data_IF_969397246941
#
_entry.id   IF_969397246941
#
_cell.length_a   1.000
_cell.length_b   1.000
_cell.length_c   1.000
_cell.angle_alpha   90.00
_cell.angle_beta   90.00
_cell.angle_gamma   90.00
#
_symmetry.space_group_name_H-M   'P 1'
#
loop_
_entity.id
_entity.type
_entity.pdbx_description
1 polymer ?
#
# COMPACT_ATOMS: atom_id res chain seq x y z
N UNK A 1 -21.55 18.64 2.72
CA UNK A 1 -21.14 18.40 1.55
C UNK A 1 -20.22 17.79 0.53
N UNK A 2 -18.59 18.14 1.47
CA UNK A 2 -17.29 17.55 0.52
C UNK A 2 -16.94 15.93 1.63
N UNK A 3 -17.43 15.74 2.42
CA UNK A 3 -16.98 14.37 3.39
C UNK A 3 -16.58 13.15 2.58
N UNK A 4 -17.96 12.56 1.84
CA UNK A 4 -16.92 11.60 1.23
C UNK A 4 -16.58 11.57 0.19
N UNK A 5 -16.37 12.37 -0.11
CA UNK A 5 -15.65 12.68 -1.90
C UNK A 5 -14.00 12.85 -0.88
N UNK A 6 -13.54 13.66 0.14
CA UNK A 6 -12.43 13.49 0.30
C UNK A 6 -11.87 12.41 0.46
N UNK A 7 -13.18 11.65 1.59
CA UNK A 7 -12.28 10.40 2.10
C UNK A 7 -12.01 9.48 0.71
N UNK A 8 -12.90 9.20 -0.64
CA UNK A 8 -12.30 8.78 -1.48
C UNK A 8 -11.40 8.52 -1.92
N UNK A 9 -10.66 10.02 -2.36
CA UNK A 9 -9.87 10.78 -2.70
C UNK A 9 -8.19 10.17 -1.68
N UNK A 10 -8.32 10.83 -0.73
CA UNK A 10 -7.27 10.30 0.39
C UNK A 10 -6.99 8.78 0.22
N UNK A 11 -8.16 8.20 -0.06
CA UNK A 11 -7.98 6.69 0.04
C UNK A 11 -7.29 6.20 -1.03
N UNK A 12 -7.52 6.33 -2.04
CA UNK A 12 -6.98 6.38 -3.73
C UNK A 12 -5.63 6.83 -3.59
N UNK A 13 -5.58 8.05 -2.92
CA UNK A 13 -4.30 8.38 -3.03
C UNK A 13 -3.16 8.03 -2.07
N UNK A 14 -3.22 7.24 -0.94
CA UNK A 14 -3.21 6.45 0.15
C UNK A 14 -2.56 5.45 -0.15
N UNK A 15 -3.32 4.78 -1.51
CA UNK A 15 -2.92 3.41 -2.39
C UNK A 15 -2.38 3.48 -3.37
N UNK A 16 -1.90 4.59 -3.85
CA UNK A 16 -1.26 5.34 -5.28
C UNK A 16 0.43 5.51 -4.54
N UNK A 17 0.52 6.22 -2.99
CA UNK A 17 1.70 6.43 -2.64
C UNK A 17 1.84 5.11 -2.00
N UNK A 18 1.22 3.69 -1.13
CA UNK A 18 1.47 2.58 -0.55
C UNK A 18 2.40 1.96 -1.26
N UNK A 19 1.50 1.76 -2.80
CA UNK A 19 2.25 0.91 -4.11
C UNK A 19 3.51 1.58 -4.82
N UNK A 20 3.64 3.13 -4.31
CA UNK A 20 4.96 3.61 -5.41
C UNK A 20 6.24 2.97 -5.22
N UNK A 21 6.44 2.91 -6.18
CA UNK A 21 8.23 1.60 -6.00
C UNK A 21 9.06 3.09 -6.80
N UNK A 22 8.95 3.48 -7.45
CA UNK A 22 10.30 4.15 -8.47
C UNK A 22 10.80 5.56 -8.06
N UNK A 23 9.85 6.11 -7.01
CA UNK A 23 10.09 7.60 -6.66
C UNK A 23 11.21 7.00 -5.28
N UNK A 24 10.90 6.29 -4.73
CA UNK A 24 11.79 5.67 -3.65
C UNK A 24 13.33 5.08 -3.80
N UNK A 25 12.86 3.90 -4.86
CA UNK A 25 14.09 3.94 -5.58
C UNK A 25 15.37 4.64 -6.18
N UNK A 26 14.29 5.83 -6.82
CA UNK A 26 15.37 6.98 -7.74
C UNK A 26 16.19 7.71 -6.51
N UNK A 27 15.22 7.97 -5.26
CA UNK A 27 15.64 9.09 -4.72
C UNK A 27 16.30 8.72 -2.77
N UNK A 28 16.14 7.77 -2.77
CA UNK A 28 16.20 7.07 -1.27
C UNK A 28 17.17 6.22 -1.15
N UNK A 29 18.43 6.19 -0.89
CA UNK A 29 19.77 5.39 -1.01
C UNK A 29 20.23 4.87 0.06
N UNK A 30 18.94 5.33 1.02
CA UNK A 30 19.74 5.21 2.28
C UNK A 30 18.84 3.86 3.13
N UNK A 31 19.73 2.48 3.09
CA UNK A 31 19.07 1.58 3.39
C UNK A 31 18.19 1.59 4.74
N UNK A 32 18.89 2.22 6.14
CA UNK A 32 18.19 2.41 7.23
C UNK A 32 16.84 3.07 7.09
N UNK A 33 16.51 3.53 5.77
CA UNK A 33 15.20 4.67 5.43
C UNK A 33 14.13 4.14 4.15
N UNK A 34 14.50 2.77 3.81
CA UNK A 34 13.96 1.92 3.38
C UNK A 34 12.51 1.94 3.76
N UNK A 35 11.80 2.49 2.72
CA UNK A 35 9.96 2.35 2.73
C UNK A 35 9.77 0.86 2.50
N UNK A 36 8.58 0.35 2.86
CA UNK A 36 8.13 -1.23 2.79
C UNK A 36 8.40 -1.82 1.25
N UNK A 37 8.45 -0.88 0.07
CA UNK A 37 8.24 -0.85 -0.54
C UNK A 37 10.03 -1.51 -1.68
N UNK A 38 11.03 -0.43 -0.62
CA UNK A 38 12.24 -0.99 -1.42
C UNK A 38 12.58 -1.88 -0.49
N UNK A 39 12.30 -1.96 0.67
CA UNK A 39 13.12 -3.11 1.73
C UNK A 39 12.60 -4.57 1.16
N UNK A 40 11.05 -4.53 0.16
CA UNK A 40 10.56 -6.12 -0.40
C UNK A 40 11.55 -6.07 -1.20
N UNK A 41 11.84 -5.11 -2.36
CA UNK A 41 12.95 -5.14 -3.47
C UNK A 41 14.38 -5.70 -2.79
N UNK A 42 14.65 -5.32 -2.33
CA UNK A 42 15.93 -5.70 -1.52
C UNK A 42 15.95 -7.17 -0.68
N UNK A 43 15.11 -7.24 -0.08
CA UNK A 43 14.41 -8.83 0.27
C UNK A 43 14.87 -10.03 -0.75
N UNK A 44 13.52 -9.58 -1.67
CA UNK A 44 13.60 -10.11 -2.85
C UNK A 44 14.56 -10.52 -3.34
N UNK A 45 16.13 -9.33 -3.63
CA UNK A 45 17.40 -9.39 -4.48
C UNK A 45 18.24 -10.64 -3.35
N UNK A 46 17.85 -10.34 -1.94
CA UNK A 46 18.71 -11.34 -0.91
C UNK A 46 18.51 -12.63 -1.00
N UNK A 47 17.34 -12.83 -1.28
CA UNK A 47 16.64 -14.67 -1.36
C UNK A 47 17.15 -15.49 -2.37
N UNK A 48 18.18 -15.40 -3.24
CA UNK A 48 18.92 -15.89 -4.11
C UNK A 48 18.50 -17.64 -4.41
N UNK A 49 19.39 -18.30 -4.04
CA UNK A 49 18.94 -19.51 -4.40
C UNK A 49 18.15 -20.83 -3.25
N UNK A 50 17.85 -19.99 -2.05
CA UNK A 50 16.93 -20.37 -1.39
C UNK A 50 16.13 -19.66 -0.91
N UNK A 51 15.19 -19.82 -1.62
CA UNK A 51 13.79 -18.59 -1.39
C UNK A 51 12.85 -19.07 0.11
N UNK A 52 13.39 -18.10 1.17
CA UNK A 52 12.66 -18.39 2.51
C UNK A 52 10.84 -18.01 2.24
N UNK A 53 10.62 -19.06 1.86
CA UNK A 53 8.46 -18.78 1.32
C UNK A 53 8.21 -18.44 2.90
N UNK A 54 8.59 -18.92 4.30
CA UNK A 54 8.21 -17.99 5.36
C UNK A 54 8.39 -16.99 5.78
N UNK A 55 9.53 -16.58 5.45
CA UNK A 55 9.88 -14.72 5.58
C UNK A 55 9.08 -14.31 3.99
N UNK A 56 9.20 -14.51 3.17
CA UNK A 56 8.06 -14.23 2.02
C UNK A 56 6.44 -13.64 2.29
N UNK A 57 6.56 -14.52 2.72
CA UNK A 57 4.66 -14.55 2.96
C UNK A 57 4.65 -13.95 4.46
N UNK A 58 5.50 -13.87 5.03
CA UNK A 58 5.69 -12.87 6.23
C UNK A 58 5.43 -11.39 5.62
N UNK A 59 6.92 -11.69 5.05
CA UNK A 59 6.66 -9.59 4.44
C UNK A 59 5.59 -9.34 3.15
N UNK A 60 4.75 -10.08 2.76
CA UNK A 60 3.83 -10.20 1.91
C UNK A 60 2.78 -9.54 2.98
N UNK A 61 2.10 -10.58 4.40
CA UNK A 61 1.09 -10.32 5.14
C UNK A 61 1.65 -8.99 6.06
N UNK A 62 2.88 -8.43 5.82
CA UNK A 62 3.11 -7.46 6.35
C UNK A 62 2.68 -6.19 5.27
N UNK A 63 2.87 -5.98 4.18
CA UNK A 63 2.43 -5.45 3.53
C UNK A 63 0.79 -5.16 3.27
N UNK A 64 0.19 -6.10 3.63
CA UNK A 64 -1.34 -6.25 3.23
C UNK A 64 -1.64 -5.52 4.70
N UNK A 65 -0.92 -5.47 5.60
CA UNK A 65 -2.15 -4.93 6.66
C UNK A 65 -2.38 -3.42 6.92
N UNK A 66 -1.63 -2.48 6.24
CA UNK A 66 -1.70 -1.24 5.96
C UNK A 66 -3.07 -0.72 5.46
N UNK A 67 -2.93 -1.24 4.72
CA UNK A 67 -4.17 -1.89 3.68
C UNK A 67 -5.48 -2.24 3.51
N UNK A 68 -5.64 -3.34 4.97
CA UNK A 68 -6.30 -3.31 5.45
C UNK A 68 -6.91 -2.62 6.39
N UNK A 69 -5.97 -1.82 7.26
CA UNK A 69 -6.08 -1.22 8.50
C UNK A 69 -7.04 0.29 7.92
N UNK A 70 -6.56 0.66 6.30
CA UNK A 70 -7.34 2.10 5.90
C UNK A 70 -8.65 1.12 5.08
N UNK A 71 -8.42 0.30 4.49
CA UNK A 71 -10.11 -0.36 4.25
C UNK A 71 -11.06 -0.46 5.46
N UNK A 72 -10.78 -1.03 6.59
CA UNK A 72 -11.71 -1.01 7.81
C UNK A 72 -12.06 0.03 8.12
N UNK A 73 -11.35 1.37 8.57
CA UNK A 73 -11.71 2.28 8.71
C UNK A 73 -12.14 3.36 8.21
N UNK A 74 -12.34 3.07 6.41
CA UNK A 74 -12.98 4.09 5.52
C UNK A 74 -13.89 3.19 4.85
N UNK A 75 -14.43 2.20 4.88
CA UNK A 75 -15.40 0.76 4.84
C UNK A 75 -16.61 1.01 3.99
N UNK A 76 -17.13 1.89 4.99
CA UNK A 76 -18.02 2.93 5.16
C UNK A 76 -18.43 4.10 3.84
N UNK A 77 -17.18 4.51 3.71
CA UNK A 77 -17.83 5.52 2.87
C UNK A 77 -17.16 5.28 1.29
N UNK A 78 -16.46 3.68 1.23
CA UNK A 78 -16.52 3.16 0.42
C UNK A 78 -17.70 2.90 -0.38
N UNK A 79 -18.35 1.84 0.75
CA UNK A 79 -19.58 1.22 -0.01
C UNK A 79 -20.40 2.31 -0.69
N UNK A 80 -20.51 3.44 0.19
CA UNK A 80 -21.41 5.61 -0.34
C UNK A 80 -21.05 5.70 -1.04
N UNK A 81 -19.79 5.66 -1.75
CA UNK A 81 -19.08 6.30 -2.49
C UNK A 81 -19.11 5.72 -4.31
N UNK A 82 -19.48 4.55 -4.07
CA UNK A 82 -19.39 3.56 -5.30
C UNK A 82 -21.11 3.93 -5.90
N UNK A 83 -22.32 3.64 -5.05
CA UNK A 83 -23.33 3.93 -5.39
C UNK A 83 -23.74 5.66 -5.76
N UNK A 84 -23.35 6.06 -5.22
CA UNK A 84 -23.19 7.60 -5.87
C UNK A 84 -22.63 8.30 -7.44
N UNK A 85 -21.70 7.31 -7.67
CA UNK A 85 -21.29 7.58 -9.05
C UNK A 85 -21.71 6.92 -10.05
N UNK A 86 -22.87 6.36 -9.94
CA UNK A 86 -23.77 5.09 -10.84
C UNK A 86 -25.22 6.13 -11.06
N UNK A 87 -25.44 7.25 -10.41
CA UNK A 87 -26.40 7.80 -10.47
C UNK A 87 -26.14 9.01 -10.84
N UNK A 88 -25.30 9.28 -11.89
CA UNK A 88 -25.58 10.57 -12.93
C UNK A 88 -25.39 9.88 -14.41
#
# INVERSE_FOLDING_TARGET
>A
MAKPGIASVAIFNFLGMWNQFLLPVALNTDQSKYVLTQAMDSFAATAGESVDFGALFAAVTITVIPVLVVYLVFQRQLQGSVSQGTSK
#
